data_IF_556945235520
#
_entry.id   IF_556945235520
#
_cell.length_a   1.000
_cell.length_b   1.000
_cell.length_c   1.000
_cell.angle_alpha   90.00
_cell.angle_beta   90.00
_cell.angle_gamma   90.00
#
_symmetry.space_group_name_H-M   'P 1'
#
loop_
_entity.id
_entity.type
_entity.pdbx_description
1 polymer ?
#
# COMPACT_ATOMS: atom_id res chain seq x y z
N UNK A 1 -4.36 4.73 -15.06
CA UNK A 1 -4.62 5.72 -13.82
C UNK A 1 -5.45 5.14 -12.93
N UNK A 2 -6.89 5.27 -13.52
CA UNK A 2 -7.86 4.08 -12.60
C UNK A 2 -7.87 3.49 -11.82
N UNK A 3 -7.15 2.87 -12.12
CA UNK A 3 -6.29 1.32 -11.12
C UNK A 3 -6.03 1.84 -9.80
N UNK A 4 -5.03 3.35 -10.17
CA UNK A 4 -4.60 3.45 -8.73
C UNK A 4 -5.44 4.29 -7.55
N UNK A 5 -6.03 5.12 -8.40
CA UNK A 5 -7.40 5.59 -7.73
C UNK A 5 -8.36 5.03 -7.11
N UNK A 6 -8.44 3.59 -8.07
CA UNK A 6 -9.38 2.75 -7.20
C UNK A 6 -8.97 2.08 -5.96
N UNK A 7 -7.15 1.82 -6.31
CA UNK A 7 -6.31 0.80 -5.49
C UNK A 7 -6.38 2.02 -3.88
N UNK A 8 -6.04 2.90 -4.11
CA UNK A 8 -5.91 3.67 -3.05
C UNK A 8 -7.51 4.47 -2.18
N UNK A 9 -8.16 4.27 -2.76
CA UNK A 9 -10.14 4.09 -2.38
C UNK A 9 -9.79 2.80 -1.77
N UNK A 10 -9.75 1.65 -2.31
CA UNK A 10 -10.35 0.31 -1.45
C UNK A 10 -8.85 0.43 -0.46
N UNK A 11 -7.66 0.79 -0.61
CA UNK A 11 -6.73 0.50 0.65
C UNK A 11 -7.32 1.88 1.88
N UNK A 12 -8.12 2.90 2.07
CA UNK A 12 -8.68 3.74 2.46
C UNK A 12 -9.52 2.85 3.78
N UNK A 13 -10.73 2.30 2.69
CA UNK A 13 -11.58 1.85 2.50
C UNK A 13 -11.33 1.05 3.88
N UNK A 14 -10.53 -0.05 3.31
CA UNK A 14 -9.89 -1.26 4.28
C UNK A 14 -9.44 -0.60 5.45
N UNK A 15 -9.15 0.12 5.70
CA UNK A 15 -7.99 0.80 6.83
C UNK A 15 -9.06 1.09 7.69
N UNK A 16 -10.04 1.68 7.30
CA UNK A 16 -11.01 2.81 8.12
C UNK A 16 -11.98 1.60 8.32
N UNK A 17 -12.73 0.46 7.36
CA UNK A 17 -13.67 -0.69 8.07
C UNK A 17 -12.73 -1.52 9.08
N UNK A 18 -11.93 -1.90 9.02
CA UNK A 18 -10.89 -2.51 10.09
C UNK A 18 -11.06 -1.78 11.43
N UNK A 19 -10.48 -0.23 11.15
CA UNK A 19 -10.92 0.28 12.32
C UNK A 19 -11.93 0.46 13.10
N UNK A 20 -13.51 0.71 12.53
CA UNK A 20 -14.40 0.51 12.82
C UNK A 20 -15.05 -0.52 13.44
N UNK A 21 -14.70 -1.33 12.37
CA UNK A 21 -15.20 -3.26 13.35
C UNK A 21 -14.29 -3.53 14.66
N UNK A 22 -13.13 -2.86 14.32
CA UNK A 22 -12.35 -3.52 16.17
C UNK A 22 -12.96 -2.41 16.63
N UNK A 23 -13.41 -1.08 16.83
CA UNK A 23 -13.97 -0.34 17.53
C UNK A 23 -15.73 -0.77 17.99
N UNK A 24 -16.17 -1.33 17.05
CA UNK A 24 -17.53 -1.83 17.34
C UNK A 24 -17.50 -3.11 17.96
N UNK A 25 -16.67 -3.76 18.44
CA UNK A 25 -16.35 -5.38 19.19
C UNK A 25 -17.09 -6.25 17.96
N UNK A 26 -17.44 -6.17 16.56
CA UNK A 26 -17.42 -6.82 15.40
C UNK A 26 -16.28 -7.50 15.23
N UNK A 27 -15.21 -7.43 16.35
CA UNK A 27 -13.53 -8.22 15.55
C UNK A 27 -13.10 -7.68 16.84
N UNK A 28 -13.02 -9.07 17.72
CA UNK A 28 -13.02 -9.06 19.32
C UNK A 28 -10.86 -9.09 19.33
N UNK A 29 -10.01 -8.12 18.77
CA UNK A 29 -8.82 -8.38 18.84
C UNK A 29 -7.99 -6.98 18.26
N UNK A 30 -6.82 -6.73 17.83
CA UNK A 30 -5.96 -5.51 17.43
C UNK A 30 -6.70 -5.31 16.28
N UNK A 31 -6.24 -4.37 15.81
CA UNK A 31 -5.95 -3.57 13.92
C UNK A 31 -5.24 -4.65 13.89
N UNK A 32 -3.75 -4.54 14.23
CA UNK A 32 -2.78 -5.33 13.83
C UNK A 32 -2.78 -6.96 13.57
N UNK A 33 -3.48 -7.65 14.48
CA UNK A 33 -3.83 -9.35 14.52
C UNK A 33 -4.85 -9.14 13.42
N UNK A 34 -6.04 -8.48 13.19
CA UNK A 34 -6.89 -8.52 11.81
C UNK A 34 -6.38 -8.18 10.56
N UNK A 35 -5.56 -7.42 10.50
CA UNK A 35 -4.69 -7.33 9.22
C UNK A 35 -4.05 -8.84 9.49
N UNK A 36 -3.26 -9.27 10.31
CA UNK A 36 -3.07 -10.86 10.12
C UNK A 36 -3.48 -11.65 9.58
N UNK A 37 -4.63 -12.05 10.10
CA UNK A 37 -5.67 -12.53 9.47
C UNK A 37 -6.08 -12.65 7.81
N UNK A 38 -6.27 -10.78 8.02
CA UNK A 38 -6.45 -10.34 6.27
C UNK A 38 -4.99 -11.05 5.90
N UNK A 39 -4.13 -11.12 6.17
CA UNK A 39 -3.13 -11.39 5.14
C UNK A 39 -3.13 -12.90 4.83
N UNK A 40 -3.61 -13.66 5.97
CA UNK A 40 -3.67 -15.03 5.60
C UNK A 40 -5.33 -15.55 4.35
N UNK A 41 -5.70 -14.65 4.72
CA UNK A 41 -7.09 -14.90 3.81
C UNK A 41 -6.40 -14.40 2.06
N UNK A 42 -5.99 -13.55 2.35
CA UNK A 42 -5.81 -13.50 0.82
C UNK A 42 -4.79 -14.48 0.23
N UNK A 43 -4.15 -15.21 0.82
CA UNK A 43 -3.49 -16.36 0.29
C UNK A 43 -4.35 -17.35 -0.29
N UNK A 44 -5.26 -17.96 0.67
CA UNK A 44 -6.68 -18.77 0.20
C UNK A 44 -6.95 -17.82 -0.89
N UNK A 45 -7.68 -16.90 -1.26
CA UNK A 45 -8.23 -16.04 -1.99
C UNK A 45 -7.37 -15.69 -3.73
N UNK A 46 -5.86 -16.01 -3.03
CA UNK A 46 -5.15 -15.77 -4.44
C UNK A 46 -4.99 -17.69 -4.97
N UNK A 47 -5.11 -18.48 -4.06
CA UNK A 47 -5.52 -19.74 -4.54
C UNK A 47 -6.27 -20.10 -5.20
N UNK A 48 -7.65 -19.73 -5.00
CA UNK A 48 -8.44 -19.61 -5.41
C UNK A 48 -9.04 -19.50 -7.16
N UNK A 49 -8.51 -17.91 -7.05
CA UNK A 49 -8.16 -17.32 -8.53
C UNK A 49 -6.94 -17.97 -9.06
N UNK A 50 -5.80 -18.77 -8.69
CA UNK A 50 -5.12 -19.51 -9.74
C UNK A 50 -5.23 -20.23 -10.12
N UNK A 51 -6.00 -21.20 -9.11
CA UNK A 51 -6.80 -22.69 -9.85
C UNK A 51 -8.02 -22.57 -10.69
N UNK A 52 -8.94 -20.96 -10.31
CA UNK A 52 -10.21 -20.55 -11.36
C UNK A 52 -9.88 -20.51 -12.94
N UNK A 53 -8.20 -19.44 -13.03
CA UNK A 53 -7.67 -18.90 -14.01
C UNK A 53 -7.06 -20.63 -14.48
N UNK A 54 -6.37 -21.09 -14.00
CA UNK A 54 -5.47 -22.22 -15.00
C UNK A 54 -6.86 -23.29 -15.08
N UNK A 55 -7.56 -23.92 -14.67
CA UNK A 55 -8.52 -24.21 -14.85
C UNK A 55 -9.49 -23.76 -16.06
N UNK A 56 -9.37 -22.31 -16.61
CA UNK A 56 -9.52 -21.76 -17.90
C UNK A 56 -8.61 -21.48 -18.46
N UNK A 57 -7.66 -22.49 -18.72
CA UNK A 57 -6.50 -21.83 -19.47
C UNK A 57 -6.07 -20.86 -19.77
N UNK A 58 -5.79 -19.90 -19.26
CA UNK A 58 -6.10 -18.31 -19.15
C UNK A 58 -5.06 -18.07 -18.35
N UNK A 59 -3.97 -18.92 -17.86
CA UNK A 59 -2.55 -18.95 -17.56
C UNK A 59 -1.62 -19.96 -17.63
N UNK A 60 -0.47 -20.13 -18.14
CA UNK A 60 -0.03 -20.73 -18.02
C UNK A 60 1.34 -21.31 -17.08
N UNK A 61 1.97 -20.22 -16.24
CA UNK A 61 2.65 -20.84 -15.27
C UNK A 61 2.32 -21.62 -14.01
N UNK A 62 3.01 -21.82 -13.61
CA UNK A 62 3.64 -22.90 -12.28
C UNK A 62 4.10 -21.93 -11.45
N UNK A 63 3.14 -22.06 -10.22
CA UNK A 63 3.77 -21.05 -9.12
C UNK A 63 5.03 -21.77 -8.83
N UNK A 64 5.21 -23.03 -8.27
CA UNK A 64 6.47 -23.82 -8.19
C UNK A 64 7.80 -22.56 -9.09
N UNK A 65 7.40 -22.58 -10.43
CA UNK A 65 8.70 -21.54 -11.30
C UNK A 65 9.01 -20.25 -11.01
N UNK A 66 8.14 -19.92 -10.18
CA UNK A 66 9.14 -18.70 -9.60
C UNK A 66 9.75 -18.63 -8.28
N UNK A 67 10.38 -20.14 -8.01
CA UNK A 67 11.21 -20.26 -6.87
C UNK A 67 12.34 -20.85 -7.36
N UNK A 68 11.93 -21.48 -9.12
CA UNK A 68 13.45 -22.37 -9.62
C UNK A 68 14.37 -22.21 -10.01
N UNK A 69 15.16 -20.77 -10.04
CA UNK A 69 16.12 -20.20 -10.46
C UNK A 69 16.61 -19.14 -9.14
N UNK A 70 18.04 -19.71 -8.83
CA UNK A 70 18.81 -18.98 -7.60
C UNK A 70 18.97 -17.26 -7.76
N UNK A 71 18.08 -17.13 -9.18
CA UNK A 71 18.13 -15.57 -9.73
C UNK A 71 17.30 -15.14 -9.02
N UNK A 72 15.88 -15.74 -9.26
CA UNK A 72 14.47 -15.69 -9.22
C UNK A 72 14.01 -15.48 -7.62
N UNK A 73 14.69 -16.14 -6.57
CA UNK A 73 15.14 -16.26 -5.39
C UNK A 73 15.32 -15.26 -4.60
N UNK A 74 16.89 -14.81 -5.48
CA UNK A 74 17.01 -13.42 -4.88
C UNK A 74 16.21 -12.40 -4.92
N UNK A 75 15.50 -12.15 -5.85
CA UNK A 75 14.60 -11.09 -6.10
C UNK A 75 12.86 -11.30 -5.55
N UNK A 76 13.21 -12.68 -4.82
CA UNK A 76 11.59 -12.53 -4.21
C UNK A 76 12.20 -12.34 -2.68
N UNK A 77 13.94 -12.85 -2.50
CA UNK A 77 14.14 -12.24 -1.04
C UNK A 77 14.00 -10.73 -0.72
N UNK A 78 15.02 -10.29 -1.80
CA UNK A 78 14.39 -8.62 -1.62
C UNK A 78 13.26 -7.79 -2.04
N UNK A 79 12.06 -8.21 -2.46
CA UNK A 79 10.80 -8.36 -2.97
C UNK A 79 10.50 -8.41 -1.19
N UNK A 80 10.47 -9.68 -0.34
CA UNK A 80 10.20 -10.15 0.80
C UNK A 80 10.51 -9.04 1.81
N UNK A 81 12.05 -8.87 1.80
CA UNK A 81 12.54 -7.69 2.36
C UNK A 81 11.77 -6.39 2.87
N UNK A 82 11.64 -6.20 1.06
CA UNK A 82 10.37 -4.78 1.20
C UNK A 82 9.37 -4.72 1.64
N UNK A 83 8.22 -6.07 1.57
CA UNK A 83 7.05 -6.15 1.90
C UNK A 83 7.28 -6.16 3.60
N UNK A 84 8.40 -6.50 4.06
CA UNK A 84 8.19 -5.88 5.86
C UNK A 84 7.98 -4.63 5.75
N UNK A 85 7.96 -3.57 4.86
CA UNK A 85 7.03 -2.46 5.66
C UNK A 85 5.84 -2.83 5.47
N UNK A 86 5.02 -3.54 5.26
CA UNK A 86 3.60 -3.32 5.61
C UNK A 86 3.50 -4.38 6.75
N UNK A 87 4.28 -5.50 7.61
CA UNK A 87 4.62 -6.05 8.49
C UNK A 87 4.71 -4.38 9.39
N UNK A 88 5.65 -3.80 9.34
CA UNK A 88 6.12 -2.80 9.92
C UNK A 88 5.11 -1.38 10.34
N UNK A 89 4.73 -1.53 9.74
CA UNK A 89 3.24 0.14 9.42
C UNK A 89 2.32 -0.96 10.30
N UNK A 90 2.10 -2.05 10.55
CA UNK A 90 1.21 -2.66 11.47
C UNK A 90 1.87 -2.62 13.04
N UNK A 91 2.87 -3.13 13.10
CA UNK A 91 3.89 -2.86 14.88
C UNK A 91 3.84 -1.38 14.99
N UNK A 92 3.71 -0.35 13.97
CA UNK A 92 4.41 1.27 14.30
C UNK A 92 2.44 1.57 14.62
N UNK A 93 1.72 1.20 14.16
CA UNK A 93 0.74 1.95 14.38
C UNK A 93 0.34 1.44 15.82
N UNK A 94 0.73 0.05 16.30
CA UNK A 94 0.38 0.55 17.80
C UNK A 94 0.70 1.24 18.56
N UNK A 95 2.07 2.19 18.43
CA UNK A 95 2.54 2.82 19.41
C UNK A 95 2.54 4.45 18.81
N UNK A 96 2.81 4.32 17.42
CA UNK A 96 3.04 5.84 17.06
C UNK A 96 1.20 6.42 16.89
N UNK A 97 0.67 7.76 16.94
CA UNK A 97 -0.42 7.89 16.76
C UNK A 97 -0.87 8.00 15.38
N UNK A 98 -1.92 7.48 14.64
CA UNK A 98 -1.84 7.70 13.39
C UNK A 98 -1.49 8.80 12.37
N UNK A 99 -1.26 10.13 13.33
CA UNK A 99 -1.84 10.83 12.47
C UNK A 99 -0.05 11.10 12.23
N UNK A 100 1.21 11.04 13.34
CA UNK A 100 2.15 11.04 13.22
C UNK A 100 3.37 10.43 11.76
N UNK A 101 2.04 8.75 11.58
CA UNK A 101 2.34 7.93 10.38
C UNK A 101 2.03 8.12 9.62
N UNK A 102 1.16 9.00 9.31
CA UNK A 102 0.34 9.41 7.88
C UNK A 102 1.44 10.59 7.16
N UNK A 103 2.24 11.33 8.36
CA UNK A 103 3.29 12.90 7.91
C UNK A 103 4.30 11.68 7.44
N UNK A 104 4.76 10.81 7.28
CA UNK A 104 5.70 10.02 7.48
C UNK A 104 5.95 9.42 5.89
N UNK A 105 5.00 8.97 6.06
CA UNK A 105 4.05 7.42 4.79
C UNK A 105 4.00 8.72 3.53
N UNK A 106 3.89 10.28 3.50
CA UNK A 106 3.78 10.97 2.75
C UNK A 106 5.11 11.71 2.34
N UNK A 107 6.00 11.44 2.89
CA UNK A 107 7.09 11.63 2.60
C UNK A 107 8.08 10.77 1.62
N UNK A 108 7.30 9.56 1.58
CA UNK A 108 7.78 8.44 0.70
C UNK A 108 7.34 8.54 -0.57
N UNK A 109 6.59 9.48 -1.44
CA UNK A 109 7.11 9.84 -2.69
C UNK A 109 8.10 10.28 -3.20
N UNK A 110 8.52 11.18 -2.25
CA UNK A 110 10.62 11.54 -2.51
C UNK A 110 11.37 10.36 -2.39
N UNK A 111 11.52 9.74 -1.20
CA UNK A 111 12.39 9.09 -1.01
C UNK A 111 12.15 7.54 -2.15
N UNK A 112 11.14 7.79 -2.48
CA UNK A 112 10.64 6.68 -4.01
C UNK A 112 11.36 6.91 -5.31
N UNK A 113 11.45 8.09 -5.41
CA UNK A 113 11.74 8.92 -6.19
C UNK A 113 13.50 9.03 -6.31
N UNK A 114 14.18 9.26 -5.29
CA UNK A 114 15.37 9.30 -4.74
C UNK A 114 15.75 7.75 -5.29
N UNK A 115 15.12 6.51 -4.83
CA UNK A 115 15.87 5.41 -4.67
C UNK A 115 15.14 4.85 -6.45
N UNK A 116 14.01 5.70 -7.18
CA UNK A 116 14.08 4.89 -8.32
C UNK A 116 15.16 5.47 -9.38
N UNK A 117 15.62 6.94 -8.94
CA UNK A 117 16.84 7.18 -10.03
C UNK A 117 18.14 6.34 -9.94
N UNK A 118 18.60 5.81 -8.47
CA UNK A 118 19.21 5.13 -8.29
C UNK A 118 19.18 3.79 -9.08
N UNK A 119 18.14 3.17 -8.37
CA UNK A 119 17.94 1.38 -8.57
C UNK A 119 17.71 1.07 -10.08
N UNK A 120 16.30 1.85 -10.09
CA UNK A 120 16.21 1.52 -11.40
C UNK A 120 16.20 2.14 -12.92
N UNK A 121 17.26 3.61 -12.57
CA UNK A 121 17.97 4.41 -13.45
C UNK A 121 16.89 5.16 -14.20
N UNK A 122 15.70 5.08 -13.86
CA UNK A 122 14.67 6.27 -13.97
C UNK A 122 15.22 7.96 -13.95
N UNK A 123 14.58 8.27 -15.65
CA UNK A 123 15.07 9.94 -16.16
C UNK A 123 14.45 10.43 -14.55
N UNK A 124 15.10 11.46 -14.38
CA UNK A 124 14.88 12.63 -13.78
C UNK A 124 13.96 13.80 -14.31
N UNK A 125 13.07 13.98 -14.01
CA UNK A 125 12.09 14.76 -14.22
C UNK A 125 11.96 15.78 -13.47
N UNK A 126 12.07 17.50 -13.56
CA UNK A 126 11.84 17.99 -13.16
C UNK A 126 10.45 18.48 -12.62
N UNK A 127 9.56 18.30 -13.43
CA UNK A 127 8.04 18.83 -13.38
C UNK A 127 7.16 18.48 -12.43
N UNK A 128 8.07 17.59 -12.12
CA UNK A 128 7.51 16.90 -10.36
C UNK A 128 7.31 17.08 -9.56
N UNK A 129 8.74 17.84 -9.66
CA UNK A 129 9.29 18.72 -7.81
C UNK A 129 8.25 19.89 -7.63
N UNK A 130 7.30 20.23 -8.37
CA UNK A 130 6.59 21.17 -7.61
C UNK A 130 5.31 21.17 -6.92
N UNK A 131 4.71 19.10 -7.54
CA UNK A 131 3.74 18.88 -7.10
C UNK A 131 3.58 17.93 -5.92
N UNK A 132 4.91 17.20 -5.71
CA UNK A 132 5.56 16.76 -4.50
C UNK A 132 5.87 17.67 -3.32
N UNK A 133 5.94 19.02 -3.60
CA UNK A 133 6.58 20.01 -3.18
C UNK A 133 5.10 20.73 -2.61
N UNK A 134 4.45 20.61 -3.36
CA UNK A 134 3.08 21.64 -2.73
C UNK A 134 1.97 20.63 -2.13
N UNK A 135 2.14 19.03 -2.67
CA UNK A 135 1.49 18.32 -1.89
C UNK A 135 2.14 17.91 -0.34
N UNK A 136 3.65 18.05 -0.13
CA UNK A 136 4.34 18.45 1.00
C UNK A 136 3.50 19.45 2.42
N UNK A 137 3.54 20.50 1.58
CA UNK A 137 2.90 21.32 2.09
C UNK A 137 1.36 21.46 2.47
N UNK A 138 0.92 20.57 1.48
CA UNK A 138 -0.98 20.63 2.27
C UNK A 138 -0.83 19.49 3.52
N UNK A 139 0.41 18.96 2.81
CA UNK A 139 0.29 17.49 4.07
C UNK A 139 0.87 18.66 5.68
N UNK A 140 1.86 19.09 5.65
CA UNK A 140 2.13 19.59 6.81
C UNK A 140 0.84 20.51 7.32
N UNK A 141 0.60 21.58 6.82
CA UNK A 141 -0.33 22.26 6.97
C UNK A 141 -1.76 21.00 7.57
N UNK A 142 -2.19 19.86 7.11
CA UNK A 142 -3.44 19.28 7.42
C UNK A 142 -2.88 18.60 9.15
N UNK A 143 -1.44 18.77 9.05
CA UNK A 143 -0.65 17.66 10.56
C UNK A 143 -0.25 19.12 11.48
N UNK A 144 -0.29 20.20 11.16
CA UNK A 144 -0.05 21.43 12.40
C UNK A 144 -0.88 21.51 13.56
N UNK A 145 -1.62 20.63 13.36
CA UNK A 145 -2.54 19.96 15.26
C UNK A 145 -2.02 18.85 16.19
N UNK A 146 -0.96 18.50 15.52
CA UNK A 146 -0.41 17.54 16.67
C UNK A 146 0.87 16.96 16.05
N UNK A 147 1.70 17.73 17.51
CA UNK A 147 3.17 17.31 17.96
C UNK A 147 3.44 15.74 17.38
N UNK A 148 4.84 16.16 16.87
CA UNK A 148 5.70 14.74 16.59
C UNK A 148 5.79 14.47 17.67
N UNK A 149 6.24 13.15 18.25
CA UNK A 149 7.40 12.52 19.32
C UNK A 149 8.71 12.48 19.08
N UNK A 150 9.58 13.02 19.05
CA UNK A 150 11.43 12.93 18.96
C UNK A 150 11.19 10.76 19.13
N UNK A 151 10.95 10.33 20.17
CA UNK A 151 11.06 9.27 20.64
C UNK A 151 11.00 8.19 19.58
N UNK A 152 9.89 8.46 18.38
CA UNK A 152 9.61 7.52 17.55
C UNK A 152 9.94 7.74 16.33
N UNK A 153 10.89 9.01 16.12
CA UNK A 153 11.64 9.45 15.02
C UNK A 153 12.19 8.22 14.20
N UNK A 154 13.18 7.12 14.59
CA UNK A 154 13.93 6.28 14.31
C UNK A 154 12.59 5.09 13.44
N UNK A 155 11.62 4.65 14.32
CA UNK A 155 10.86 3.90 13.56
C UNK A 155 10.23 4.19 12.28
N UNK A 156 9.67 5.72 12.84
CA UNK A 156 9.45 6.17 11.07
C UNK A 156 10.35 6.18 10.08
N UNK A 157 11.25 6.75 10.34
CA UNK A 157 12.70 6.50 9.00
C UNK A 157 12.75 5.50 8.70
N UNK A 158 12.90 4.60 9.75
CA UNK A 158 12.85 3.06 9.35
C UNK A 158 11.72 2.20 8.27
N UNK A 159 10.34 2.45 8.66
CA UNK A 159 9.53 2.25 8.08
C UNK A 159 9.41 3.48 7.03
N UNK A 160 10.10 4.49 6.51
CA UNK A 160 9.94 5.21 5.31
C UNK A 160 10.90 4.14 4.41
N UNK A 161 12.15 3.84 4.68
CA UNK A 161 12.95 3.68 3.94
C UNK A 161 12.31 2.02 3.42
N UNK A 162 11.94 0.99 4.10
CA UNK A 162 11.37 -0.18 4.06
C UNK A 162 10.20 0.25 2.94
N UNK A 163 9.19 0.71 3.08
CA UNK A 163 7.76 1.12 2.22
C UNK A 163 8.22 2.01 0.95
N UNK A 164 9.49 2.51 0.87
CA UNK A 164 10.11 3.42 -0.50
C UNK A 164 10.56 2.02 -1.24
N UNK A 165 11.40 1.62 -0.58
CA UNK A 165 11.99 0.24 -1.05
C UNK A 165 11.27 -0.98 -1.27
N UNK A 166 10.14 -0.97 -1.04
CA UNK A 166 8.61 -1.85 -1.50
C UNK A 166 8.06 -1.19 -2.47
N UNK A 167 8.29 0.13 -2.74
CA UNK A 167 7.61 0.55 -4.03
C UNK A 167 8.10 0.65 -5.28
N UNK A 168 9.69 0.75 -4.90
CA UNK A 168 10.60 0.26 -6.12
C UNK A 168 10.80 -1.16 -6.52
N UNK A 169 10.96 -1.92 -5.48
CA UNK A 169 11.01 -3.38 -5.56
C UNK A 169 10.04 -3.89 -6.28
N UNK A 170 8.74 -3.80 -6.15
CA UNK A 170 7.61 -3.97 -6.78
C UNK A 170 7.46 -3.30 -7.91
N UNK A 171 7.60 -2.52 -8.29
CA UNK A 171 7.70 -2.08 -9.97
C UNK A 171 8.98 -3.32 -10.47
N UNK A 172 10.18 -3.15 -9.95
CA UNK A 172 11.06 -4.21 -10.42
C UNK A 172 10.79 -4.94 -11.06
N UNK A 173 9.63 -6.15 -9.93
CA UNK A 173 9.32 -7.12 -9.73
C UNK A 173 7.99 -7.77 -11.10
N UNK A 174 7.32 -7.06 -10.63
CA UNK A 174 6.09 -6.74 -11.52
C UNK A 174 6.17 -6.21 -13.03
N UNK A 175 7.23 -5.28 -13.81
CA UNK A 175 7.90 -5.12 -14.87
C UNK A 175 8.80 -6.60 -15.34
N UNK A 176 9.20 -7.80 -14.90
CA UNK A 176 10.14 -8.36 -14.99
C UNK A 176 9.31 -9.51 -15.36
N UNK A 177 8.10 -9.82 -14.79
CA UNK A 177 6.52 -11.18 -14.71
C UNK A 177 5.80 -11.05 -15.84
N UNK A 178 5.79 -11.60 -16.86
CA UNK A 178 5.07 -11.84 -17.86
C UNK A 178 3.51 -11.56 -17.47
N UNK A 179 2.89 -12.52 -16.91
CA UNK A 179 1.72 -11.91 -16.28
C UNK A 179 1.61 -11.94 -14.57
N UNK A 180 0.44 -10.48 -14.72
CA UNK A 180 0.39 -10.33 -13.26
C UNK A 180 0.00 -10.98 -12.18
N UNK A 181 -0.98 -12.02 -12.50
CA UNK A 181 -1.11 -12.90 -11.59
C UNK A 181 0.24 -13.62 -10.76
N UNK A 182 1.29 -13.77 -11.24
CA UNK A 182 2.43 -14.10 -10.88
C UNK A 182 3.00 -13.53 -10.13
N UNK A 183 3.06 -11.90 -10.15
CA UNK A 183 3.15 -10.97 -9.12
C UNK A 183 2.95 -11.01 -7.81
N UNK A 184 1.37 -10.81 -8.08
CA UNK A 184 -0.22 -11.04 -6.81
C UNK A 184 -0.02 -12.40 -6.66
N UNK A 185 0.40 -13.02 -6.92
CA UNK A 185 0.87 -14.54 -6.12
C UNK A 185 2.36 -14.31 -5.04
N UNK A 186 3.34 -13.96 -5.80
CA UNK A 186 4.43 -14.04 -4.70
C UNK A 186 4.16 -12.63 -3.77
N UNK A 187 3.46 -11.91 -3.80
CA UNK A 187 2.78 -10.46 -2.62
C UNK A 187 1.86 -11.37 -1.80
N UNK A 188 0.73 -12.39 -2.00
CA UNK A 188 0.16 -13.20 -1.31
C UNK A 188 0.52 -14.10 -0.11
N UNK A 189 1.60 -14.63 -0.95
CA UNK A 189 2.63 -15.47 -0.40
C UNK A 189 3.36 -15.19 0.85
N UNK A 190 4.09 -13.81 0.19
CA UNK A 190 5.02 -13.14 1.15
C UNK A 190 4.46 -12.77 2.71
N UNK A 191 3.02 -12.14 2.36
CA UNK A 191 2.51 -11.46 3.93
C UNK A 191 1.74 -12.68 3.81
N UNK A 192 1.20 -13.87 3.87
CA UNK A 192 0.37 -14.78 4.39
C UNK A 192 1.78 -15.51 5.65
N UNK A 193 3.23 -15.78 4.78
CA UNK A 193 4.20 -16.40 5.41
C UNK A 193 4.52 -15.15 6.71
N UNK A 194 4.40 -13.94 6.38
CA UNK A 194 4.54 -13.39 7.61
C UNK A 194 3.17 -13.46 8.56
N UNK A 195 1.92 -13.23 8.21
CA UNK A 195 0.95 -13.47 9.10
C UNK A 195 1.44 -15.17 9.54
N UNK A 196 1.71 -15.80 9.19
CA UNK A 196 1.90 -17.40 10.06
C UNK A 196 3.12 -17.38 10.86
N UNK A 197 4.79 -16.33 10.99
CA UNK A 197 5.59 -16.33 11.76
C UNK A 197 5.10 -15.65 13.16
N UNK A 198 4.26 -14.17 12.45
CA UNK A 198 3.71 -13.58 13.32
C UNK A 198 3.24 -13.62 14.59
N UNK A 199 1.67 -14.38 14.39
CA UNK A 199 0.61 -14.91 14.83
C UNK A 199 0.86 -15.59 16.23
N UNK A 200 1.54 -16.97 15.61
CA UNK A 200 1.88 -17.54 16.68
C UNK A 200 2.89 -17.10 17.86
N UNK A 201 4.29 -16.27 17.43
CA UNK A 201 4.74 -15.35 18.16
C UNK A 201 4.20 -14.09 19.16
N UNK A 202 3.14 -13.50 18.94
CA UNK A 202 1.94 -12.32 19.31
C UNK A 202 1.44 -13.82 20.44
N UNK A 203 1.01 -15.22 20.06
CA UNK A 203 -0.12 -15.49 20.94
C UNK A 203 -1.72 -15.24 20.64
N UNK A 204 -1.72 -14.66 19.38
CA UNK A 204 -3.20 -14.47 19.30
C UNK A 204 -3.70 -15.06 17.86
N UNK A 205 -3.33 -16.34 17.43
CA UNK A 205 -3.68 -17.15 16.47
C UNK A 205 -5.15 -17.58 16.83
N UNK A 206 -5.94 -17.48 16.89
CA UNK A 206 -7.80 -17.34 16.95
C UNK A 206 -8.40 -17.43 15.38
N UNK A 207 -8.83 -19.04 15.47
CA UNK A 207 -9.68 -19.79 14.11
C UNK A 207 -10.92 -18.80 14.31
N UNK A 208 -11.56 -18.46 15.19
CA UNK A 208 -12.75 -17.81 15.03
C UNK A 208 -12.56 -16.66 13.40
N UNK A 209 -11.12 -16.42 13.62
CA UNK A 209 -11.21 -15.28 12.42
C UNK A 209 -11.39 -15.59 10.99
N UNK A 210 -10.91 -16.91 10.84
CA UNK A 210 -11.64 -17.45 9.42
C UNK A 210 -12.86 -17.21 9.48
N UNK A 211 -14.32 -17.24 10.53
CA UNK A 211 -15.45 -16.98 10.20
C UNK A 211 -16.10 -16.04 10.50
N UNK A 212 -15.52 -15.10 10.86
CA UNK A 212 -16.03 -13.55 10.99
C UNK A 212 -16.33 -13.27 9.80
N UNK A 213 -17.41 -12.55 9.36
CA UNK A 213 -17.69 -12.13 8.22
C UNK A 213 -16.99 -10.20 8.24
N UNK A 214 -17.07 -10.10 8.46
CA UNK A 214 -16.23 -8.72 8.83
C UNK A 214 -14.99 -8.66 8.13
N UNK A 215 -13.59 -9.67 8.72
CA UNK A 215 -12.58 -10.08 7.97
C UNK A 215 -12.46 -10.62 6.99
N UNK A 216 -13.53 -11.22 6.62
CA UNK A 216 -13.70 -11.37 4.99
C UNK A 216 -13.78 -10.35 4.29
N UNK A 217 -15.07 -9.19 4.42
CA UNK A 217 -15.24 -8.27 4.07
C UNK A 217 -13.24 -7.17 3.66
N UNK A 218 -12.62 -7.46 4.73
CA UNK A 218 -11.68 -6.25 4.81
C UNK A 218 -10.46 -6.81 3.57
N UNK A 219 -10.41 -8.53 3.73
CA UNK A 219 -9.32 -9.49 3.18
C UNK A 219 -9.91 -9.07 1.41
N UNK A 220 -11.02 -9.17 1.53
CA UNK A 220 -11.66 -8.96 -0.43
C UNK A 220 -11.24 -7.70 -1.15
N UNK A 221 -11.94 -6.93 -0.18
CA UNK A 221 -11.39 -5.28 -0.17
C UNK A 221 -9.51 -5.59 -0.16
N UNK A 222 -8.91 -6.07 0.03
CA UNK A 222 -7.82 -6.16 0.27
C UNK A 222 -6.95 -6.85 -1.20
N UNK A 223 -7.45 -7.82 -1.36
CA UNK A 223 -6.94 -8.39 -2.48
C UNK A 223 -7.57 -8.07 -3.51
N UNK A 224 -9.31 -7.27 -4.02
CA UNK A 224 -8.98 -6.44 -5.14
C UNK A 224 -8.01 -5.14 -5.13
N UNK A 225 -7.59 -4.85 -4.00
CA UNK A 225 -6.65 -3.80 -4.02
C UNK A 225 -5.04 -4.57 -4.65
N UNK A 226 -5.07 -5.09 -4.30
CA UNK A 226 -3.51 -5.89 -4.83
C UNK A 226 -3.15 -5.80 -6.26
N UNK A 227 -4.62 -6.80 -6.91
CA UNK A 227 -5.13 -7.28 -8.08
C UNK A 227 -4.75 -6.14 -9.15
N UNK A 228 -4.98 -4.64 -8.24
CA UNK A 228 -5.32 -3.10 -9.12
C UNK A 228 -4.31 -2.31 -8.97
N UNK A 229 -3.49 -2.53 -7.80
CA UNK A 229 -1.82 -2.27 -8.10
C UNK A 229 -0.86 -2.99 -8.86
N UNK A 230 -0.65 -3.93 -8.86
CA UNK A 230 0.50 -4.73 -9.97
C UNK A 230 -0.81 -4.21 -11.24
N UNK A 231 -1.69 -4.38 -11.35
CA UNK A 231 -1.92 -4.16 -12.74
C UNK A 231 -1.82 -2.93 -13.10
N UNK A 232 -1.91 -1.46 -12.54
CA UNK A 232 -1.22 -0.67 -12.43
C UNK A 232 0.13 -0.30 -12.55
N UNK A 233 0.57 -0.84 -11.74
CA UNK A 233 2.33 -0.71 -11.82
C UNK A 233 2.89 -1.17 -12.77
N UNK A 234 2.15 -2.61 -13.61
CA UNK A 234 2.80 -2.57 -15.07
C UNK A 234 2.25 -1.67 -16.23
N UNK A 235 1.47 -0.97 -16.07
CA UNK A 235 1.08 -0.04 -17.21
C UNK A 235 1.59 1.60 -17.00
N UNK A 236 2.40 1.58 -15.57
CA UNK A 236 2.68 3.34 -14.94
C UNK A 236 4.32 3.64 -15.85
N UNK A 237 3.81 4.74 -16.41
CA UNK A 237 4.72 5.23 -17.22
C UNK A 237 6.31 5.20 -15.95
N UNK A 238 6.06 5.45 -15.06
CA UNK A 238 6.94 5.95 -14.02
C UNK A 238 6.63 5.41 -12.41
N UNK A 239 8.00 5.12 -11.38
CA UNK A 239 7.61 4.57 -10.35
C UNK A 239 7.02 5.83 -9.50
N UNK A 240 7.46 7.22 -9.90
CA UNK A 240 7.04 8.24 -9.17
C UNK A 240 5.40 8.53 -9.36
N UNK A 241 5.36 8.17 -10.68
CA UNK A 241 3.87 8.08 -10.64
C UNK A 241 2.71 7.42 -10.14
N UNK A 242 3.24 6.45 -9.68
CA UNK A 242 2.31 5.38 -8.91
C UNK A 242 2.33 6.01 -7.30
N UNK A 243 3.34 6.78 -6.99
CA UNK A 243 3.76 7.08 -5.64
C UNK A 243 2.72 8.54 -5.54
N UNK A 244 2.66 9.27 -6.53
CA UNK A 244 1.99 10.39 -6.90
C UNK A 244 0.47 10.32 -6.44
N UNK A 245 -0.26 9.19 -7.05
CA UNK A 245 -1.70 8.60 -7.38
C UNK A 245 -1.75 7.76 -5.28
N UNK A 246 -1.03 7.75 -4.88
CA UNK A 246 -0.75 7.11 -3.38
C UNK A 246 -1.23 8.30 -2.65
N UNK A 247 -1.07 9.48 -2.49
CA UNK A 247 -0.76 10.62 -2.14
C UNK A 247 -2.88 10.41 -2.03
N UNK A 248 -3.54 10.21 -2.96
CA UNK A 248 -4.92 10.12 -2.69
C UNK A 248 -5.49 9.58 -1.36
N UNK A 249 -4.85 8.41 -1.30
CA UNK A 249 -4.93 7.36 0.03
C UNK A 249 -5.55 8.23 1.35
N UNK A 250 -4.54 9.63 1.65
CA UNK A 250 -4.89 10.30 3.11
C UNK A 250 -6.36 11.09 2.82
N UNK A 251 -6.45 11.49 1.85
CA UNK A 251 -7.78 12.34 1.25
C UNK A 251 -8.84 11.48 1.84
N UNK A 252 -8.69 10.45 0.90
CA UNK A 252 -10.06 9.36 1.45
C UNK A 252 -10.12 9.02 3.23
N UNK A 253 -9.12 8.42 3.04
CA UNK A 253 -9.01 8.29 4.70
C UNK A 253 -9.94 9.37 5.59
N UNK A 254 -9.26 10.86 5.41
CA UNK A 254 -9.88 11.58 6.31
C UNK A 254 -11.83 11.63 5.85
N UNK A 255 -12.11 11.57 4.50
CA UNK A 255 -13.11 11.61 4.22
C UNK A 255 -13.60 10.14 4.60
N UNK A 256 -13.43 9.07 4.40
CA UNK A 256 -14.04 7.78 4.94
C UNK A 256 -13.98 8.19 6.64
N UNK A 257 -12.74 8.46 7.08
CA UNK A 257 -13.00 8.91 8.72
C UNK A 257 -14.15 9.66 9.20
N UNK A 258 -14.25 10.41 8.41
CA UNK A 258 -15.69 11.76 8.87
C UNK A 258 -16.79 10.72 8.46
N UNK A 259 -17.16 10.02 7.06
CA UNK A 259 -18.83 9.48 7.05
C UNK A 259 -18.80 7.99 7.62
N UNK A 260 -17.74 7.17 8.38
CA UNK A 260 -18.23 6.03 9.44
C UNK A 260 -17.53 5.61 10.22
N UNK A 261 -16.86 6.61 11.20
CA UNK A 261 -16.55 7.06 12.20
C UNK A 261 -16.75 8.28 12.89
N UNK A 262 -17.62 9.43 12.16
CA UNK A 262 -17.63 10.41 12.54
C UNK A 262 -16.96 11.43 13.27
N UNK A 263 -15.55 11.37 12.49
CA UNK A 263 -14.63 11.99 13.07
C UNK A 263 -14.25 13.41 12.93
N UNK A 264 -14.65 14.28 12.69
CA UNK A 264 -14.58 15.99 12.39
C UNK A 264 -13.47 16.35 12.20
N UNK A 265 -12.99 16.48 10.59
CA UNK A 265 -11.22 17.23 10.44
C UNK A 265 -11.29 18.64 10.66
N UNK A 266 -10.17 18.81 11.25
CA UNK A 266 -10.08 20.64 11.44
C UNK A 266 -10.02 21.31 10.28
N UNK A 267 -10.23 22.97 10.59
CA UNK A 267 -10.21 23.79 9.55
C UNK A 267 -8.31 23.43 8.78
N UNK A 268 -7.51 23.09 9.20
CA UNK A 268 -6.03 22.94 8.74
C UNK A 268 -6.03 21.27 8.31
N UNK A 269 -6.63 20.55 8.39
CA UNK A 269 -6.77 19.44 7.34
C UNK A 269 -7.36 19.71 6.43
N UNK A 270 -8.85 19.77 6.15
CA UNK A 270 -9.65 20.42 5.18
C UNK A 270 -8.77 20.69 4.29
N UNK A 271 -8.07 22.56 4.92
CA UNK A 271 -7.13 23.19 3.54
C UNK A 271 -6.01 22.38 3.10
N UNK A 272 -5.28 21.62 4.25
CA UNK A 272 -4.15 20.51 3.67
C UNK A 272 -4.64 19.50 2.41
N UNK A 273 -5.83 19.34 2.83
CA UNK A 273 -6.48 18.13 1.89
C UNK A 273 -6.56 18.91 0.21
N UNK A 274 -7.24 20.16 0.27
CA UNK A 274 -7.61 21.04 -0.63
C UNK A 274 -6.54 20.79 -1.66
N UNK A 275 -5.03 21.34 -0.83
CA UNK A 275 -3.46 21.76 -1.99
C UNK A 275 -3.37 20.79 -2.16
N UNK A 276 -3.10 19.40 -1.38
CA UNK A 276 -2.98 17.48 -2.19
C UNK A 276 -3.62 17.29 -2.92
N UNK A 277 -5.23 17.57 -2.93
CA UNK A 277 -6.03 16.97 -4.20
C UNK A 277 -5.54 18.27 -5.03
N UNK A 278 -5.42 19.65 -5.20
CA UNK A 278 -5.10 20.22 -6.27
C UNK A 278 -3.64 20.06 -6.56
N UNK A 279 -2.96 19.85 -5.99
CA UNK A 279 -1.13 19.15 -6.48
C UNK A 279 -1.64 17.78 -7.39
N UNK A 280 -2.39 16.79 -7.11
CA UNK A 280 -2.97 15.95 -7.44
C UNK A 280 -3.36 15.60 -9.21
N UNK A 281 -4.83 16.69 -9.27
CA UNK A 281 -5.27 17.32 -10.13
C UNK A 281 -3.45 18.19 -11.31
N UNK A 282 -3.01 18.62 -10.86
CA UNK A 282 -2.31 19.22 -11.57
C UNK A 282 -1.13 18.15 -12.19
N UNK A 283 -0.77 17.33 -11.30
CA UNK A 283 0.32 16.26 -11.47
C UNK A 283 -0.31 15.16 -12.95
N UNK A 284 -1.64 14.77 -12.90
CA UNK A 284 -2.56 14.75 -13.62
C UNK A 284 -2.06 14.88 -15.04
N UNK A 285 -2.45 15.88 -14.80
CA UNK A 285 -2.62 16.55 -16.44
C UNK A 285 -1.14 16.72 -17.06
N UNK A 286 -0.15 16.64 -16.25
CA UNK A 286 1.04 16.63 -17.16
C UNK A 286 1.37 15.30 -17.29
N UNK A 287 0.37 13.80 -16.52
CA UNK A 287 0.90 12.41 -17.06
C UNK A 287 0.17 12.25 -18.36
N UNK A 288 -1.17 13.11 -18.50
CA UNK A 288 -2.07 13.15 -19.73
C UNK A 288 -1.15 13.41 -20.63
N UNK A 289 -0.54 14.79 -20.59
CA UNK A 289 0.02 15.74 -21.76
C UNK A 289 1.16 14.42 -21.94
N UNK A 290 1.95 13.80 -21.31
CA UNK A 290 2.95 13.16 -21.81
C UNK A 290 2.68 11.82 -22.44
N UNK A 291 1.55 11.11 -21.87
CA UNK A 291 0.79 10.36 -22.45
C UNK A 291 0.58 10.26 -24.03
N UNK A 292 -0.35 11.44 -24.22
CA UNK A 292 -0.68 11.95 -25.66
C UNK A 292 0.59 12.18 -26.87
N UNK A 293 1.62 12.91 -26.00
CA UNK A 293 2.60 13.00 -26.55
C UNK A 293 3.74 11.57 -26.89
N UNK A 294 3.68 10.21 -26.66
CA UNK A 294 4.73 9.72 -26.64
C UNK A 294 3.64 8.27 -27.24
N UNK A 295 2.07 8.43 -27.96
CA UNK A 295 1.81 7.76 -28.52
C UNK A 295 1.36 7.92 -29.95
#
# INVERSE_FOLDING_TARGET
MLYFVLCTFLSALSDILCIFFVKKNFIHTTVMDAFQHVNLINVVLYFLMYFFLKSRKKIQFNIIDSFNSKKELIQVGLYSIALLSGVYKTCVLDYVKISSFVLVEMLKPMTVWILSIIILREKFDKSYIKYILSALLGLALAKCDQGLSIQHLWFLISFLLFASLGSVTTRMYARRKEEAVQAIGTECLVFGMYGLILLPIRGTLDFNFFINPYIWTIALLAFVRHILLIVGVKKASSTVSIELFALSKPVFQLVLAYLILNDVPSWYKLFGICIIALSLCGFWKIEKIKAASNG
#
